data_IF_759136600585
#
_entry.id   IF_759136600585
#
_cell.length_a   1.000
_cell.length_b   1.000
_cell.length_c   1.000
_cell.angle_alpha   90.00
_cell.angle_beta   90.00
_cell.angle_gamma   90.00
#
_symmetry.space_group_name_H-M   'P 1'
#
loop_
_entity.id
_entity.type
_entity.pdbx_description
1 polymer ?
#
# COMPACT_ATOMS: atom_id res chain seq x y z
N UNK A 1 22.15 -53.91 28.99
CA UNK A 1 22.20 -52.88 27.78
C UNK A 1 21.17 -53.20 26.63
N UNK A 2 19.90 -52.45 27.17
CA UNK A 2 18.96 -51.90 26.33
C UNK A 2 18.94 -51.04 25.55
N UNK A 3 19.31 -51.71 24.05
CA UNK A 3 19.23 -50.38 22.48
C UNK A 3 17.53 -49.34 22.73
N UNK A 4 17.11 -48.63 22.63
CA UNK A 4 16.77 -47.47 22.47
C UNK A 4 17.08 -47.03 21.50
N UNK A 5 16.29 -47.58 20.06
CA UNK A 5 16.18 -46.90 18.61
C UNK A 5 15.21 -45.51 18.68
N UNK A 6 16.11 -44.36 18.52
CA UNK A 6 15.20 -42.88 18.67
C UNK A 6 14.65 -42.82 17.46
N UNK A 7 13.45 -43.18 16.93
CA UNK A 7 12.50 -42.77 15.69
C UNK A 7 12.26 -41.46 15.50
N UNK A 8 13.31 -40.52 14.48
CA UNK A 8 13.44 -39.16 13.85
C UNK A 8 12.56 -39.01 13.09
N UNK A 9 11.10 -38.27 13.52
CA UNK A 9 10.04 -38.05 12.72
C UNK A 9 10.57 -36.73 11.76
N UNK A 10 10.54 -37.16 10.35
CA UNK A 10 10.87 -35.85 9.51
C UNK A 10 9.70 -35.48 8.83
N UNK A 11 9.31 -34.33 9.56
CA UNK A 11 8.12 -33.25 9.02
C UNK A 11 8.45 -32.64 7.95
N UNK A 12 8.28 -32.68 6.43
CA UNK A 12 8.15 -32.20 6.17
C UNK A 12 6.83 -31.05 5.74
N UNK A 13 7.23 -29.99 5.89
CA UNK A 13 6.24 -28.70 5.94
C UNK A 13 6.42 -28.31 4.39
N UNK A 14 5.03 -28.72 3.59
CA UNK A 14 4.83 -28.10 2.27
C UNK A 14 4.93 -26.68 2.27
N UNK A 15 6.03 -25.93 2.02
CA UNK A 15 5.68 -24.30 1.97
C UNK A 15 5.10 -24.27 0.79
N UNK A 16 3.77 -23.53 1.30
CA UNK A 16 2.85 -23.00 0.41
C UNK A 16 3.35 -21.57 -0.27
N UNK A 17 3.86 -21.03 -1.21
CA UNK A 17 4.29 -20.02 -2.03
C UNK A 17 2.48 -19.01 -2.04
N UNK A 18 2.53 -18.36 -1.32
CA UNK A 18 1.10 -17.44 -1.61
C UNK A 18 1.85 -16.10 -2.53
N UNK A 19 2.29 -16.21 -3.67
CA UNK A 19 2.52 -15.23 -4.54
C UNK A 19 1.22 -14.36 -4.61
N UNK A 20 1.56 -12.97 -3.46
CA UNK A 20 0.77 -12.14 -3.55
C UNK A 20 0.50 -11.54 -5.23
N UNK A 21 -0.44 -11.81 -5.71
CA UNK A 21 -0.89 -11.34 -6.95
C UNK A 21 -0.99 -9.81 -7.19
N UNK A 22 0.08 -8.97 -7.02
CA UNK A 22 -0.21 -7.73 -7.63
C UNK A 22 -0.96 -7.27 -8.86
N UNK A 23 -1.76 -6.87 -8.96
CA UNK A 23 -2.96 -6.94 -9.85
C UNK A 23 -2.17 -5.85 -10.75
N UNK A 24 -2.27 -6.40 -11.99
CA UNK A 24 -1.36 -5.86 -12.97
C UNK A 24 -2.34 -5.03 -13.45
N UNK A 25 -2.35 -3.51 -13.09
CA UNK A 25 -3.09 -2.77 -13.36
C UNK A 25 -2.76 -1.98 -15.23
N UNK A 26 -3.49 -2.23 -16.29
CA UNK A 26 -3.40 -1.38 -16.99
C UNK A 26 -3.53 -0.64 -17.10
N UNK A 27 -3.09 0.62 -17.31
CA UNK A 27 -2.40 2.11 -17.03
C UNK A 27 -3.53 2.45 -18.79
N UNK A 28 -3.75 3.65 -19.16
CA UNK A 28 -4.14 4.03 -20.20
C UNK A 28 -3.19 4.73 -20.53
N UNK A 29 -3.29 4.72 -22.00
CA UNK A 29 -2.30 5.26 -22.34
C UNK A 29 -2.29 6.86 -22.23
N UNK A 30 -1.38 7.40 -22.26
CA UNK A 30 -1.45 9.05 -22.42
C UNK A 30 -1.86 9.90 -24.04
N UNK A 31 -3.14 10.53 -24.45
CA UNK A 31 -3.05 11.06 -25.27
C UNK A 31 -2.76 12.47 -25.42
N UNK A 32 -1.52 12.71 -25.83
CA UNK A 32 -1.08 14.23 -26.29
C UNK A 32 -0.79 15.49 -25.54
N UNK A 33 0.02 15.81 -24.89
CA UNK A 33 0.42 16.99 -24.03
C UNK A 33 1.32 16.62 -22.80
N UNK A 34 1.09 15.76 -21.94
CA UNK A 34 1.15 15.52 -20.77
C UNK A 34 1.89 14.44 -20.62
N UNK A 35 2.38 13.45 -21.62
CA UNK A 35 2.95 12.43 -22.21
C UNK A 35 4.42 11.62 -21.72
N UNK A 36 4.99 12.48 -20.71
CA UNK A 36 6.54 11.71 -20.30
C UNK A 36 6.66 12.63 -18.45
N UNK A 37 6.12 13.52 -18.08
CA UNK A 37 5.91 13.44 -16.69
C UNK A 37 5.46 12.62 -15.83
N UNK A 38 6.18 11.81 -15.03
CA UNK A 38 5.93 10.99 -14.01
C UNK A 38 5.09 11.81 -12.92
N UNK A 39 4.47 11.57 -12.28
CA UNK A 39 3.26 11.82 -10.77
C UNK A 39 4.75 11.15 -9.84
N UNK A 40 4.83 12.67 -9.18
CA UNK A 40 5.95 11.95 -7.71
C UNK A 40 4.84 12.22 -6.51
N UNK A 41 4.96 11.13 -5.45
CA UNK A 41 4.46 11.34 -4.34
C UNK A 41 5.52 11.71 -3.11
N UNK A 42 4.97 12.23 -2.24
CA UNK A 42 5.15 13.02 -0.93
C UNK A 42 4.31 12.41 -0.07
N UNK A 43 4.50 11.73 1.26
CA UNK A 43 3.64 11.38 2.10
C UNK A 43 4.52 11.93 2.93
N UNK A 44 3.51 12.54 4.36
CA UNK A 44 4.37 12.71 5.87
C UNK A 44 3.17 12.77 6.77
N UNK A 45 3.59 11.68 7.84
CA UNK A 45 2.64 11.62 9.18
C UNK A 45 3.25 12.05 10.72
N UNK A 46 2.69 13.22 11.00
CA UNK A 46 2.80 13.50 12.27
C UNK A 46 1.41 13.02 13.38
N UNK A 47 2.37 11.91 13.74
CA UNK A 47 1.85 11.09 15.19
C UNK A 47 2.05 11.35 16.14
N UNK A 48 0.93 11.48 17.39
CA UNK A 48 1.25 12.33 18.72
C UNK A 48 1.39 10.68 19.08
N UNK A 49 2.34 10.26 19.67
CA UNK A 49 2.58 8.99 20.63
C UNK A 49 2.17 9.63 22.15
N UNK A 50 0.91 9.07 22.59
CA UNK A 50 0.99 9.28 23.76
C UNK A 50 0.61 8.23 25.04
N UNK A 51 1.18 6.89 24.75
CA UNK A 51 1.83 5.82 25.45
C UNK A 51 2.30 4.75 25.09
N UNK A 52 2.36 3.68 23.66
CA UNK A 52 3.46 2.72 23.91
C UNK A 52 3.42 2.84 21.61
N UNK A 53 3.19 4.13 21.02
CA UNK A 53 4.04 4.05 19.52
C UNK A 53 5.30 4.30 19.91
N UNK A 54 6.55 3.81 18.77
CA UNK A 54 7.89 4.41 18.54
C UNK A 54 7.31 5.63 17.80
N UNK A 55 8.41 6.79 18.08
CA UNK A 55 8.38 7.86 17.00
C UNK A 55 8.20 7.46 16.06
N UNK A 56 8.45 6.45 15.23
CA UNK A 56 9.41 6.69 13.55
C UNK A 56 8.15 6.94 12.62
N UNK A 57 6.96 7.15 12.15
CA UNK A 57 6.35 7.21 11.54
C UNK A 57 6.08 6.12 10.72
N UNK A 58 6.18 6.33 9.54
CA UNK A 58 6.35 5.38 8.26
C UNK A 58 7.71 4.49 8.55
N UNK A 59 7.57 3.15 8.56
CA UNK A 59 8.77 2.48 8.48
C UNK A 59 9.18 1.88 7.15
N UNK A 60 10.45 1.38 6.63
CA UNK A 60 11.18 0.84 5.78
C UNK A 60 10.55 -0.41 5.21
N UNK A 61 10.17 -0.57 3.81
CA UNK A 61 9.36 -1.71 2.90
C UNK A 61 7.85 -0.86 3.28
N UNK A 62 7.35 -0.32 4.54
CA UNK A 62 5.88 0.12 3.91
C UNK A 62 5.00 -0.04 2.53
N UNK A 63 3.74 -0.46 2.53
CA UNK A 63 3.20 -0.18 1.50
C UNK A 63 1.91 0.38 1.26
N UNK A 64 1.44 1.51 0.91
CA UNK A 64 0.28 2.15 0.51
C UNK A 64 -0.23 1.92 -1.10
N UNK A 65 -1.77 2.54 -1.02
CA UNK A 65 -2.26 1.72 -2.05
C UNK A 65 -2.18 3.26 -3.00
N UNK A 66 -2.59 3.92 -4.12
CA UNK A 66 -2.73 4.89 -4.71
C UNK A 66 -3.29 5.13 -5.72
N UNK A 67 -4.66 6.12 -5.75
CA UNK A 67 -5.55 6.18 -6.58
C UNK A 67 -5.62 7.69 -6.88
N UNK A 68 -5.75 7.74 -8.57
CA UNK A 68 -5.84 9.06 -9.08
C UNK A 68 -6.67 9.57 -9.63
N UNK A 69 -7.82 10.17 -10.10
CA UNK A 69 -8.75 10.50 -9.89
C UNK A 69 -9.03 11.71 -10.71
N UNK A 70 -9.19 11.69 -12.44
CA UNK A 70 -9.31 13.05 -13.00
C UNK A 70 -10.84 14.02 -12.99
N UNK A 71 -10.58 15.17 -12.66
CA UNK A 71 -11.73 16.06 -12.55
C UNK A 71 -12.19 15.90 -14.13
N UNK A 72 -13.72 16.23 -14.33
CA UNK A 72 -14.41 16.04 -15.75
C UNK A 72 -14.70 17.97 -15.50
N UNK A 73 -13.69 18.50 -16.34
CA UNK A 73 -13.02 19.84 -16.76
C UNK A 73 -12.98 20.28 -15.39
N UNK A 74 -13.92 21.25 -15.13
CA UNK A 74 -13.77 22.10 -13.47
C UNK A 74 -14.49 20.81 -12.35
N UNK A 75 -15.05 19.99 -13.00
CA UNK A 75 -15.89 19.18 -11.93
C UNK A 75 -15.08 17.88 -10.95
N UNK A 76 -14.62 17.74 -9.41
CA UNK A 76 -13.52 16.66 -8.81
C UNK A 76 -14.60 15.57 -9.54
N UNK A 77 -13.90 14.44 -9.79
CA UNK A 77 -13.75 13.11 -10.35
C UNK A 77 -14.41 12.45 -8.90
N UNK A 78 -15.40 11.47 -9.58
CA UNK A 78 -15.77 10.51 -7.96
C UNK A 78 -14.40 9.17 -8.41
N UNK A 79 -14.10 9.27 -7.07
CA UNK A 79 -12.94 8.04 -6.49
C UNK A 79 -13.79 6.48 -6.53
N UNK A 80 -13.31 5.65 -7.46
CA UNK A 80 -14.08 4.41 -8.28
C UNK A 80 -13.16 3.02 -7.23
N UNK A 81 -13.45 1.98 -7.46
CA UNK A 81 -12.52 0.93 -7.19
C UNK A 81 -11.96 0.53 -8.33
N UNK A 82 -12.46 1.16 -9.32
CA UNK A 82 -11.83 0.87 -11.10
C UNK A 82 -11.94 2.16 -11.86
N UNK A 83 -11.66 2.09 -13.19
CA UNK A 83 -11.43 3.14 -13.96
C UNK A 83 -11.22 4.42 -13.58
N UNK A 84 -10.48 4.57 -12.48
CA UNK A 84 -9.49 5.72 -12.31
C UNK A 84 -8.58 5.93 -13.14
N UNK A 85 -7.61 6.92 -13.50
CA UNK A 85 -6.67 7.27 -14.06
C UNK A 85 -5.30 6.38 -13.47
N UNK A 86 -5.00 5.69 -12.17
CA UNK A 86 -4.28 5.12 -11.27
C UNK A 86 -5.54 4.46 -10.58
N UNK A 87 -5.51 2.41 -10.49
CA UNK A 87 -6.21 2.16 -9.20
C UNK A 87 -5.48 1.59 -8.37
N UNK A 88 -5.14 1.92 -7.42
CA UNK A 88 -4.96 1.27 -6.20
C UNK A 88 -3.12 1.11 -6.45
N UNK A 89 -2.26 1.85 -6.88
CA UNK A 89 -0.99 1.37 -7.39
C UNK A 89 -0.63 1.45 -5.69
N UNK A 90 0.59 0.60 -5.55
CA UNK A 90 1.37 0.37 -4.65
C UNK A 90 2.14 0.80 -4.59
N UNK A 91 2.51 1.69 -3.70
CA UNK A 91 3.95 2.54 -3.49
C UNK A 91 4.61 2.13 -2.10
N UNK A 92 5.75 1.75 -2.42
CA UNK A 92 6.74 1.33 -1.41
C UNK A 92 7.77 2.63 -0.59
N UNK A 93 7.49 2.56 0.63
CA UNK A 93 8.70 3.41 1.26
C UNK A 93 9.95 3.19 1.39
N UNK A 94 10.85 4.11 1.22
CA UNK A 94 11.84 3.85 1.54
C UNK A 94 12.77 4.46 2.44
N UNK A 95 13.23 4.31 3.52
CA UNK A 95 13.06 5.02 4.98
C UNK A 95 14.49 5.52 4.72
N UNK A 96 15.82 5.45 4.26
CA UNK A 96 16.80 5.66 4.44
C UNK A 96 16.79 7.06 3.44
N UNK A 97 15.93 7.15 2.23
CA UNK A 97 15.58 8.31 1.76
C UNK A 97 14.42 9.20 1.36
N UNK A 98 13.11 8.72 2.46
CA UNK A 98 12.11 9.50 3.14
C UNK A 98 11.31 9.30 1.94
N UNK A 99 11.34 8.49 0.37
CA UNK A 99 10.64 8.82 -0.46
C UNK A 99 9.82 7.03 -0.81
N UNK A 100 8.44 7.46 -1.42
CA UNK A 100 7.56 6.34 -1.68
C UNK A 100 7.66 6.11 -3.72
N UNK A 101 8.17 4.75 -3.69
CA UNK A 101 8.33 4.35 -4.98
C UNK A 101 7.47 3.73 -5.44
N UNK A 102 6.65 4.35 -6.53
CA UNK A 102 5.53 3.18 -7.27
C UNK A 102 5.96 2.02 -7.79
N UNK A 103 5.01 1.05 -7.94
CA UNK A 103 5.57 -0.06 -8.44
C UNK A 103 5.29 0.07 -10.24
N UNK A 104 4.92 1.12 -9.89
CA UNK A 104 4.32 1.28 -11.81
C UNK A 104 3.83 3.08 -11.79
N UNK A 105 4.74 3.44 -12.82
CA UNK A 105 4.84 4.98 -12.88
C UNK A 105 3.18 5.54 -13.32
N UNK A 106 2.59 6.12 -12.65
CA UNK A 106 1.46 7.22 -12.93
C UNK A 106 1.65 8.63 -13.63
N UNK A 107 1.30 8.82 -15.01
CA UNK A 107 1.77 9.97 -15.57
C UNK A 107 0.48 10.83 -15.21
N UNK A 108 0.76 12.01 -15.73
CA UNK A 108 0.10 13.36 -16.14
C UNK A 108 -0.69 13.06 -17.05
N UNK A 109 -2.13 13.10 -17.08
CA UNK A 109 -2.54 12.66 -18.72
C UNK A 109 -2.59 14.04 -19.73
N UNK A 110 -2.25 15.65 -19.08
CA UNK A 110 -2.17 16.49 -19.94
C UNK A 110 -1.64 17.65 -18.79
N UNK A 111 -1.49 18.72 -19.17
CA UNK A 111 -1.27 20.21 -18.53
C UNK A 111 -1.97 20.82 -17.68
N UNK A 112 -3.63 20.48 -18.02
CA UNK A 112 -5.02 20.94 -17.72
C UNK A 112 -5.59 20.44 -17.01
N UNK A 113 -5.92 19.04 -17.21
CA UNK A 113 -6.73 18.04 -16.18
C UNK A 113 -6.30 17.99 -14.61
N UNK A 114 -7.06 18.87 -13.98
CA UNK A 114 -6.73 18.49 -12.36
C UNK A 114 -7.37 17.02 -12.27
N UNK A 115 -6.62 17.11 -10.90
CA UNK A 115 -6.84 15.45 -10.16
C UNK A 115 -6.85 15.17 -8.52
N UNK A 116 -7.96 14.68 -7.78
CA UNK A 116 -7.73 14.14 -7.00
C UNK A 116 -6.86 13.08 -6.90
N UNK A 117 -6.08 12.92 -5.37
CA UNK A 117 -4.87 11.80 -5.31
C UNK A 117 -5.39 11.12 -4.25
N UNK A 118 -5.84 10.45 -4.48
CA UNK A 118 -5.94 9.54 -2.79
C UNK A 118 -5.18 8.38 -2.57
N UNK A 119 -4.50 8.17 -1.29
CA UNK A 119 -3.51 7.51 -0.51
C UNK A 119 -4.16 7.17 0.58
N UNK A 120 -4.01 5.44 0.81
CA UNK A 120 -4.07 4.34 2.23
C UNK A 120 -2.97 3.55 2.54
N UNK A 121 -2.81 3.44 4.16
CA UNK A 121 -2.25 2.61 4.45
C UNK A 121 -2.98 2.00 5.50
N UNK A 122 -2.31 0.31 5.77
CA UNK A 122 -2.07 -0.54 5.00
C UNK A 122 -2.39 -0.95 3.42
N UNK A 123 -1.39 -1.38 2.80
CA UNK A 123 -1.98 -2.26 1.01
C UNK A 123 -2.13 -2.91 1.69
N UNK A 124 -3.69 -2.96 0.43
CA UNK A 124 -4.65 -3.98 1.04
C UNK A 124 -5.48 -3.92 -0.93
N UNK A 125 -6.18 -5.13 -1.31
CA UNK A 125 -7.20 -5.10 -1.95
C UNK A 125 -8.59 -4.84 -1.59
N UNK A 126 -9.42 -3.48 -1.64
CA UNK A 126 -10.52 -2.97 -1.59
C UNK A 126 -11.25 -3.61 -2.75
N UNK A 127 -12.18 -4.33 -2.33
CA UNK A 127 -13.35 -4.41 -3.50
C UNK A 127 -14.32 -3.32 -3.17
N UNK A 128 -14.33 -2.57 -2.46
CA UNK A 128 -15.07 -0.86 -1.97
C UNK A 128 -13.90 0.15 -2.29
N UNK A 129 -14.16 1.28 -2.61
CA UNK A 129 -13.88 2.42 -1.99
C UNK A 129 -14.60 3.15 -1.00
N UNK A 130 -15.61 2.84 -0.56
CA UNK A 130 -16.58 3.41 0.32
C UNK A 130 -17.00 2.91 1.24
N UNK A 131 -16.72 1.37 1.74
CA UNK A 131 -16.79 0.42 2.44
C UNK A 131 -15.54 -0.67 2.60
N UNK A 132 -14.32 0.48 3.29
CA UNK A 132 -13.59 -0.92 2.96
C UNK A 132 -13.41 -2.04 4.19
N UNK A 133 -13.46 -3.25 4.54
CA UNK A 133 -13.10 -4.05 5.63
C UNK A 133 -11.61 -3.82 6.17
N UNK A 134 -11.68 -3.23 7.38
CA UNK A 134 -10.70 -3.04 7.86
C UNK A 134 -11.22 -4.07 9.50
N UNK A 135 -9.71 -4.79 10.38
CA UNK A 135 -10.05 -5.31 11.35
C UNK A 135 -8.71 -4.97 12.13
N UNK A 136 -8.99 -4.64 13.34
CA UNK A 136 -7.44 -4.15 14.36
C UNK A 136 -7.18 -5.67 15.06
N UNK A 137 -5.57 -5.92 14.84
CA UNK A 137 -5.10 -7.26 15.64
C UNK A 137 -5.40 -6.94 17.09
N UNK A 138 -6.26 -7.98 17.91
CA UNK A 138 -6.15 -8.26 19.10
C UNK A 138 -4.78 -7.94 19.96
N UNK A 139 -3.45 -8.67 19.56
CA UNK A 139 -1.95 -8.15 19.61
C UNK A 139 -1.57 -7.10 19.42
N UNK A 140 -1.62 -6.10 19.72
CA UNK A 140 -0.46 -5.15 19.44
C UNK A 140 0.61 -4.94 19.29
N UNK A 141 0.63 -6.41 20.62
CA UNK A 141 3.13 -6.32 20.84
C UNK A 141 3.46 -7.08 19.84
N UNK A 142 2.80 -7.48 18.99
CA UNK A 142 3.28 -8.42 18.30
C UNK A 142 4.37 -7.57 16.95
N UNK A 143 5.79 -8.01 16.78
CA UNK A 143 6.60 -7.59 16.75
C UNK A 143 6.48 -7.90 15.23
N UNK A 144 7.25 -7.25 13.93
CA UNK A 144 7.16 -7.70 12.44
C UNK A 144 8.02 -8.50 12.06
N UNK A 145 7.70 -9.59 11.21
CA UNK A 145 8.28 -10.84 10.83
C UNK A 145 8.44 -10.28 9.02
N UNK A 146 9.77 -11.06 9.00
CA UNK A 146 10.57 -10.71 7.32
C UNK A 146 9.25 -11.00 6.61
N UNK A 147 8.03 -11.75 6.57
CA UNK A 147 6.71 -11.92 6.09
C UNK A 147 5.24 -11.44 6.16
N UNK A 148 5.02 -10.35 7.86
CA UNK A 148 4.12 -10.25 7.89
C UNK A 148 4.63 -9.12 9.13
N UNK A 149 3.48 -7.66 8.90
CA UNK A 149 3.42 -6.42 9.42
C UNK A 149 3.39 -6.69 11.01
N UNK A 150 4.02 -5.96 12.13
CA UNK A 150 3.58 -5.87 13.27
C UNK A 150 2.34 -5.90 13.78
N UNK A 151 1.73 -6.29 14.64
CA UNK A 151 -0.08 -6.16 15.41
C UNK A 151 -0.69 -4.45 15.41
N UNK A 152 0.76 -3.89 15.70
CA UNK A 152 0.05 -2.31 15.43
C UNK A 152 0.23 -1.89 14.08
N UNK A 153 1.57 -1.86 13.38
CA UNK A 153 1.70 -1.49 11.92
C UNK A 153 0.50 -2.16 11.08
N UNK A 154 0.06 -3.48 11.39
CA UNK A 154 -1.26 -4.15 10.32
C UNK A 154 -2.77 -3.23 10.98
N UNK A 155 -2.81 -2.86 12.10
CA UNK A 155 -4.06 -2.15 13.02
C UNK A 155 -3.81 -0.75 12.54
N UNK A 156 -3.21 -0.05 11.79
CA UNK A 156 -2.49 1.24 11.52
C UNK A 156 -3.15 2.02 10.71
N UNK A 157 -4.88 1.93 10.04
CA UNK A 157 -5.41 2.26 8.88
C UNK A 157 -5.04 3.80 9.33
N UNK A 158 -4.74 4.42 7.82
CA UNK A 158 -4.42 5.65 7.58
C UNK A 158 -5.10 5.76 6.20
N UNK A 159 -5.43 6.97 6.22
CA UNK A 159 -5.82 7.42 4.56
C UNK A 159 -5.57 9.25 4.36
N UNK A 160 -5.48 9.43 3.16
CA UNK A 160 -5.34 10.88 2.71
C UNK A 160 -5.97 11.32 1.62
N UNK A 161 -6.00 12.55 1.18
CA UNK A 161 -6.27 13.01 0.10
C UNK A 161 -5.47 14.45 -0.27
N UNK A 162 -5.29 14.46 -1.98
CA UNK A 162 -4.82 15.79 -1.62
C UNK A 162 -5.31 16.23 -3.31
N UNK A 163 -5.37 17.57 -3.56
CA UNK A 163 -6.16 17.90 -4.60
C UNK A 163 -5.08 19.37 -5.45
#
# INVERSE_FOLDING_TARGET
MTHKQLLRHITIAGTLLATLSCATDMLPTSQGGGGNNPLTLWADIKQLAVTRADDEGFADGDQMGVYVVDYEGDQPGTLKPYENRANNVCHTYDETTGKWTPASPIYWKDKRTHVDIYGYYPLGGPTSVTAYPFTVQADQDRETDMDDMGGYEASDFLWGKVT
#
